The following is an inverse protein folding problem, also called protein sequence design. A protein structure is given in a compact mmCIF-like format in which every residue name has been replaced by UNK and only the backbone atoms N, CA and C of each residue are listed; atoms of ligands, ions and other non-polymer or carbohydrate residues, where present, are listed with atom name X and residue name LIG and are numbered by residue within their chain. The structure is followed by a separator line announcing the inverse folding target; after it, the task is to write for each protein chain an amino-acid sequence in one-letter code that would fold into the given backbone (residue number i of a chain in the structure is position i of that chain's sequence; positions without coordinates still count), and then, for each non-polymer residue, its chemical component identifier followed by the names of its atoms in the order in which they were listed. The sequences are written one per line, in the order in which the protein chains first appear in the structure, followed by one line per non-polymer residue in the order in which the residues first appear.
data_IF_738309947955
#
_entry.id   IF_738309947955
#
_cell.length_a   1.000
_cell.length_b   1.000
_cell.length_c   1.000
_cell.angle_alpha   90.00
_cell.angle_beta   90.00
_cell.angle_gamma   90.00
#
_symmetry.space_group_name_H-M   'P 1'
#
loop_
_entity.id
_entity.type
_entity.pdbx_description
1 polymer ?
#
# COMPACT_ATOMS: atom_id res chain seq x y z
N UNK A 1 -46.65 -15.47 -5.70
CA UNK A 1 -45.70 -15.75 -4.59
C UNK A 1 -44.39 -15.90 -5.44
N UNK A 2 -44.47 -16.23 -6.74
CA UNK A 2 -42.96 -15.83 -7.58
C UNK A 2 -42.33 -14.30 -7.42
N UNK A 3 -43.09 -13.57 -7.70
CA UNK A 3 -43.19 -12.09 -7.92
C UNK A 3 -42.04 -11.61 -6.19
N UNK A 4 -42.91 -11.80 -5.21
CA UNK A 4 -42.26 -11.81 -4.15
C UNK A 4 -40.93 -12.69 -3.75
N UNK A 5 -40.60 -13.58 -4.43
CA UNK A 5 -39.31 -14.31 -4.69
C UNK A 5 -38.44 -13.37 -5.11
N UNK A 6 -38.61 -13.39 -6.24
CA UNK A 6 -37.58 -12.39 -7.59
C UNK A 6 -37.36 -10.66 -6.45
N UNK A 7 -38.37 -10.22 -5.99
CA UNK A 7 -38.29 -9.18 -5.00
C UNK A 7 -37.19 -9.86 -3.86
N UNK A 8 -37.32 -10.30 -3.22
CA UNK A 8 -36.54 -10.80 -2.07
C UNK A 8 -35.14 -11.05 -2.42
N UNK A 9 -35.10 -11.43 -3.49
CA UNK A 9 -33.55 -11.76 -4.04
C UNK A 9 -33.13 -10.90 -4.49
N UNK A 10 -33.47 -10.06 -5.24
CA UNK A 10 -33.28 -8.43 -5.50
C UNK A 10 -32.73 -7.75 -4.83
N UNK A 11 -33.63 -7.63 -3.71
CA UNK A 11 -33.47 -7.05 -1.90
C UNK A 11 -32.08 -7.52 -1.39
N UNK A 12 -31.82 -8.77 -1.11
CA UNK A 12 -30.98 -9.19 -0.43
C UNK A 12 -29.67 -8.95 -1.16
N UNK A 13 -29.86 -9.63 -2.59
CA UNK A 13 -28.26 -8.75 -3.70
C UNK A 13 -27.75 -7.44 -3.35
N UNK A 14 -29.21 -6.58 -3.46
CA UNK A 14 -28.71 -5.44 -4.04
C UNK A 14 -28.25 -4.22 -3.02
N UNK A 15 -29.47 -4.20 -1.82
CA UNK A 15 -29.22 -4.02 -0.43
C UNK A 15 -28.36 -4.49 0.46
N UNK A 16 -27.77 -5.31 0.67
CA UNK A 16 -27.09 -6.10 1.42
C UNK A 16 -25.64 -5.60 0.45
N UNK A 17 -25.65 -5.98 -0.69
CA UNK A 17 -24.51 -5.20 -1.52
C UNK A 17 -23.75 -4.20 -1.32
N UNK A 18 -24.32 -3.13 -1.69
CA UNK A 18 -23.91 -2.03 -1.46
C UNK A 18 -23.61 -1.34 0.17
N UNK A 19 -24.75 -1.69 0.92
CA UNK A 19 -24.47 -1.78 2.40
C UNK A 19 -23.39 -2.22 3.00
N UNK A 20 -22.97 -3.43 2.76
CA UNK A 20 -21.82 -4.30 3.49
C UNK A 20 -20.37 -3.77 3.22
N UNK A 21 -20.63 -3.76 1.50
CA UNK A 21 -19.29 -2.89 0.80
C UNK A 21 -19.01 -1.10 1.09
N UNK A 22 -20.22 -0.58 1.41
CA UNK A 22 -19.54 0.84 1.56
C UNK A 22 -19.30 0.96 3.28
N UNK A 23 -19.59 0.00 4.13
CA UNK A 23 -19.32 -0.23 5.11
C UNK A 23 -17.89 -0.97 5.38
N UNK A 24 -17.56 -1.91 4.42
CA UNK A 24 -16.36 -2.84 4.63
C UNK A 24 -15.51 -1.68 3.82
N UNK A 25 -15.29 -0.82 2.84
CA UNK A 25 -14.69 0.59 2.42
C UNK A 25 -14.26 1.23 3.39
N UNK A 26 -15.26 1.74 4.15
CA UNK A 26 -15.20 2.72 5.47
C UNK A 26 -14.18 2.55 6.26
N UNK A 27 -14.51 1.00 7.04
CA UNK A 27 -14.14 0.61 8.28
C UNK A 27 -12.77 0.23 7.99
N UNK A 28 -12.56 -0.84 6.48
CA UNK A 28 -10.98 -1.38 6.66
C UNK A 28 -9.94 -0.59 5.72
N UNK A 29 -10.63 0.17 5.05
CA UNK A 29 -9.44 0.99 3.93
C UNK A 29 -9.65 2.20 3.88
N UNK A 30 -10.78 3.37 4.13
CA UNK A 30 -10.51 4.72 4.58
C UNK A 30 -10.00 5.31 5.61
N UNK A 31 -10.80 4.84 7.21
CA UNK A 31 -10.40 4.95 8.42
C UNK A 31 -9.04 5.02 8.87
N UNK A 32 -8.17 3.73 8.44
CA UNK A 32 -7.20 2.98 8.61
C UNK A 32 -6.19 4.07 7.83
N UNK A 33 -6.68 4.22 6.50
CA UNK A 33 -5.74 4.79 5.44
C UNK A 33 -5.50 6.65 5.92
N UNK A 34 -6.58 7.36 6.25
CA UNK A 34 -6.64 8.67 6.85
C UNK A 34 -6.17 8.90 8.45
N UNK A 35 -6.39 7.56 9.20
CA UNK A 35 -5.53 7.89 10.44
C UNK A 35 -3.87 7.52 10.58
N UNK A 36 -4.04 6.65 9.18
CA UNK A 36 -2.06 6.76 9.03
C UNK A 36 -1.53 7.48 8.49
N UNK A 37 -2.21 8.21 7.71
CA UNK A 37 -1.56 9.15 6.66
C UNK A 37 -1.16 10.34 7.44
N UNK A 38 -1.93 10.90 8.68
CA UNK A 38 -2.00 11.71 9.14
C UNK A 38 -0.50 11.59 10.25
N UNK A 39 -0.04 10.47 10.74
CA UNK A 39 0.79 9.79 11.25
C UNK A 39 1.87 10.10 10.94
N UNK A 40 2.17 9.31 9.49
CA UNK A 40 2.96 9.10 8.46
C UNK A 40 3.51 10.58 7.91
N UNK A 41 3.00 11.13 7.97
CA UNK A 41 3.44 12.65 7.47
C UNK A 41 4.32 13.28 8.64
N UNK A 42 3.79 13.23 10.05
CA UNK A 42 4.85 13.75 10.97
C UNK A 42 5.48 13.18 11.32
N UNK A 43 6.03 11.91 11.05
CA UNK A 43 7.10 11.10 11.30
C UNK A 43 8.23 10.91 9.72
N UNK A 44 8.03 11.00 8.28
CA UNK A 44 8.67 11.33 7.40
C UNK A 44 8.98 12.61 8.24
N UNK A 45 8.25 13.93 8.13
CA UNK A 45 8.96 15.56 8.19
C UNK A 45 10.36 14.76 9.50
N UNK A 46 9.67 14.25 10.42
CA UNK A 46 10.88 14.35 11.63
C UNK A 46 12.32 13.01 11.19
N UNK A 47 11.76 12.62 10.21
CA UNK A 47 13.13 11.55 10.22
C UNK A 47 13.91 12.47 8.63
N UNK A 48 13.56 13.33 8.24
CA UNK A 48 14.00 13.96 7.23
C UNK A 48 14.88 15.07 7.61
N UNK A 49 14.31 16.04 8.34
CA UNK A 49 14.95 17.05 8.83
C UNK A 49 16.45 16.19 9.96
N UNK A 50 15.76 14.95 10.84
CA UNK A 50 17.21 14.21 11.10
C UNK A 50 18.38 14.01 10.53
N UNK A 51 18.29 13.47 9.26
CA UNK A 51 18.82 13.24 8.05
C UNK A 51 19.36 14.27 7.49
N UNK A 52 19.14 15.41 7.22
CA UNK A 52 19.59 16.66 6.62
C UNK A 52 20.15 17.07 7.82
N UNK A 53 20.33 17.25 8.94
CA UNK A 53 21.08 17.79 10.09
C UNK A 53 22.38 16.92 10.28
N UNK A 54 22.26 15.79 10.11
CA UNK A 54 23.64 14.72 10.27
C UNK A 54 23.97 14.50 8.96
N UNK A 55 23.60 14.83 7.73
CA UNK A 55 24.11 14.76 6.84
C UNK A 55 24.93 16.32 6.34
N UNK A 56 24.33 17.33 7.08
CA UNK A 56 25.22 18.36 6.82
C UNK A 56 26.46 18.63 7.81
N UNK A 57 26.28 17.99 8.79
CA UNK A 57 27.17 17.76 9.59
C UNK A 57 28.51 16.92 9.42
N UNK A 58 28.37 15.99 9.03
CA UNK A 58 29.34 15.15 8.27
C UNK A 58 29.97 15.58 6.86
N UNK A 59 28.93 16.22 5.93
CA UNK A 59 29.66 16.78 4.63
C UNK A 59 30.31 18.18 5.02
N UNK A 60 30.32 18.62 6.21
CA UNK A 60 30.88 19.45 6.86
C UNK A 60 32.45 19.08 7.37
N UNK A 61 32.44 17.80 7.89
CA UNK A 61 33.73 17.57 8.12
C UNK A 61 34.33 16.84 7.37
N UNK A 62 33.80 16.08 5.92
CA UNK A 62 34.39 15.81 4.96
C UNK A 62 35.38 17.18 4.15
N UNK A 63 34.15 17.80 3.84
CA UNK A 63 35.00 19.64 3.28
C UNK A 63 35.81 19.53 3.94
N UNK A 64 35.95 19.74 5.48
CA UNK A 64 37.33 20.20 6.04
C UNK A 64 38.27 19.62 5.96
N UNK A 65 38.33 17.88 5.74
CA UNK A 65 39.62 16.90 5.51
C UNK A 65 39.99 17.78 4.50
N UNK A 66 38.92 17.65 3.14
CA UNK A 66 39.33 18.08 1.84
C UNK A 66 39.86 19.05 1.89
N UNK A 67 39.54 20.21 2.29
CA UNK A 67 40.17 21.70 1.92
C UNK A 67 41.56 21.80 2.87
N UNK A 68 41.58 20.99 4.07
CA UNK A 68 43.31 20.80 4.72
C UNK A 68 44.37 19.86 3.63
N UNK A 69 43.56 18.89 2.93
CA UNK A 69 44.05 18.12 1.95
C UNK A 69 44.91 18.89 0.98
N UNK A 70 43.67 19.80 0.37
CA UNK A 70 44.38 20.68 -0.97
C UNK A 70 45.34 21.80 -0.55
N UNK A 71 44.88 22.16 0.89
CA UNK A 71 46.25 23.31 1.53
C UNK A 71 47.51 22.73 1.45
N UNK A 72 47.68 21.11 1.99
CA UNK A 72 48.92 20.34 2.35
C UNK A 72 49.50 20.31 0.51
N UNK A 73 49.07 19.63 -0.03
CA UNK A 73 49.30 19.73 -1.57
C UNK A 73 49.90 20.70 -1.83
N UNK A 74 49.15 22.08 -1.90
CA UNK A 74 50.11 22.88 -2.61
C UNK A 74 51.04 23.58 -1.70
N UNK A 75 50.85 23.85 -0.33
CA UNK A 75 52.29 23.63 0.11
C UNK A 75 53.68 23.02 0.45
N UNK A 76 53.67 21.58 -0.24
CA UNK A 76 54.73 20.63 -0.78
C UNK A 76 54.98 20.85 -2.07
N UNK A 77 54.65 21.33 -2.68
CA UNK A 77 55.05 21.26 -4.00
C UNK A 77 56.03 22.36 -4.16
N UNK A 78 55.87 23.33 -3.42
CA UNK A 78 56.62 25.04 -2.95
C UNK A 78 58.19 24.52 -2.32
N UNK A 79 58.24 23.33 -1.48
CA UNK A 79 59.66 23.24 -0.82
C UNK A 79 59.60 21.73 -1.03
N UNK A 80 60.84 21.43 -1.35
CA UNK A 80 62.05 19.93 -1.33
C UNK A 80 61.47 19.25 -0.04
N UNK A 81 60.70 18.09 -0.69
CA UNK A 81 60.02 17.13 0.16
C UNK A 81 61.10 16.66 1.15
N UNK A 82 60.79 16.84 2.49
CA UNK A 82 61.35 16.03 3.35
C UNK A 82 60.69 14.87 4.26
N UNK A 83 61.24 13.65 4.28
CA UNK A 83 60.13 12.52 4.44
C UNK A 83 59.49 12.64 6.22
N UNK A 84 59.42 13.59 6.88
CA UNK A 84 58.09 14.37 7.98
C UNK A 84 57.19 14.78 6.98
N UNK A 85 57.20 15.54 5.77
CA UNK A 85 56.05 16.89 5.25
C UNK A 85 55.58 14.73 4.38
N UNK A 86 56.18 14.12 3.91
CA UNK A 86 55.40 13.00 3.43
C UNK A 86 54.48 12.76 4.56
N UNK A 87 55.03 12.20 5.23
CA UNK A 87 54.29 11.45 6.20
C UNK A 87 52.99 12.06 7.20
N UNK A 88 53.15 13.17 6.83
CA UNK A 88 51.66 14.18 7.28
C UNK A 88 50.79 14.52 6.31
N UNK A 89 51.27 14.07 4.88
CA UNK A 89 50.17 14.16 3.66
C UNK A 89 49.95 12.97 3.91
N UNK A 90 50.02 11.70 4.43
CA UNK A 90 49.59 9.98 4.25
C UNK A 90 48.68 10.60 5.30
N UNK A 91 48.64 10.56 6.23
CA UNK A 91 48.42 10.92 7.61
C UNK A 91 46.69 11.56 7.17
N UNK A 92 46.89 12.98 6.55
CA UNK A 92 45.45 13.65 6.29
C UNK A 92 44.81 13.15 5.22
N UNK A 93 45.45 11.98 4.27
CA UNK A 93 45.10 11.44 2.91
C UNK A 93 43.89 10.63 3.72
N UNK A 94 44.64 9.67 4.87
CA UNK A 94 43.74 8.68 5.30
C UNK A 94 42.76 9.04 6.22
N UNK A 95 42.72 10.42 6.96
CA UNK A 95 41.31 11.02 7.50
C UNK A 95 40.08 11.15 6.45
N UNK A 96 40.85 11.87 5.33
CA UNK A 96 40.25 12.01 4.14
C UNK A 96 39.36 11.23 3.77
N UNK A 97 39.85 9.83 3.62
CA UNK A 97 38.93 8.54 2.92
C UNK A 97 38.36 8.02 3.59
N UNK A 98 38.86 8.40 5.53
CA UNK A 98 37.64 7.47 6.77
C UNK A 98 36.31 8.66 6.57
N UNK A 99 36.64 10.02 6.41
CA UNK A 99 35.35 10.81 6.27
C UNK A 99 34.60 10.67 5.07
N UNK A 100 35.06 10.50 3.76
CA UNK A 100 34.68 9.97 2.94
C UNK A 100 33.96 8.79 3.03
N UNK A 101 34.42 7.54 3.48
CA UNK A 101 33.52 6.49 3.85
C UNK A 101 32.51 6.93 5.08
N UNK A 102 32.76 7.03 6.19
CA UNK A 102 31.44 7.35 6.84
C UNK A 102 30.46 8.54 6.40
N UNK A 103 30.55 9.24 5.40
CA UNK A 103 29.47 9.82 4.54
C UNK A 103 28.86 8.79 3.49
N UNK A 104 29.69 8.37 3.30
CA UNK A 104 28.75 7.43 2.04
C UNK A 104 28.12 6.08 2.78
N UNK A 105 28.63 5.63 3.57
CA UNK A 105 28.17 4.72 4.57
C UNK A 105 27.06 5.27 5.30
N UNK A 106 26.97 6.65 5.72
CA UNK A 106 25.87 7.21 6.01
C UNK A 106 24.33 7.27 5.07
N UNK A 107 24.80 7.75 4.06
CA UNK A 107 23.62 7.81 2.92
C UNK A 107 23.60 6.77 2.53
N UNK A 108 24.02 5.65 2.29
CA UNK A 108 24.07 4.39 1.79
C UNK A 108 22.51 3.45 3.14
N UNK A 109 22.87 3.94 3.91
CA UNK A 109 22.48 3.26 5.41
C UNK A 109 20.93 3.98 5.44
N UNK A 110 21.20 5.49 4.97
CA UNK A 110 20.00 6.57 5.36
C UNK A 110 19.12 6.38 3.86
N UNK A 111 19.24 5.65 2.35
CA UNK A 111 18.46 5.24 1.55
C UNK A 111 18.14 4.36 1.80
N UNK A 112 18.77 3.24 2.52
CA UNK A 112 17.90 1.86 2.54
C UNK A 112 16.65 2.23 3.84
N UNK A 113 17.10 2.74 4.89
CA UNK A 113 15.87 3.26 5.57
C UNK A 113 14.82 4.28 4.80
N UNK A 114 14.92 4.92 4.49
CA UNK A 114 13.88 5.85 3.48
C UNK A 114 13.29 4.39 2.51
N UNK A 115 13.93 4.04 1.70
CA UNK A 115 13.37 2.57 0.86
C UNK A 115 12.58 2.07 1.41
N UNK A 116 12.99 0.96 2.81
CA UNK A 116 12.52 0.18 3.53
C UNK A 116 10.92 0.49 4.33
N UNK A 117 10.88 2.25 4.45
CA UNK A 117 9.68 2.86 4.89
C UNK A 117 8.59 3.71 3.54
N UNK A 118 9.44 3.68 2.55
CA UNK A 118 8.43 3.64 1.65
C UNK A 118 7.65 1.94 1.35
N UNK A 119 8.32 1.15 1.44
CA UNK A 119 7.76 -0.30 0.97
C UNK A 119 6.98 -0.41 1.89
N UNK A 120 6.99 -0.45 3.31
CA UNK A 120 6.03 -0.57 4.47
C UNK A 120 4.78 0.35 4.62
N UNK A 121 4.75 1.49 3.56
CA UNK A 121 3.70 2.52 3.52
C UNK A 121 2.64 1.80 1.93
N UNK A 122 3.74 1.71 1.23
CA UNK A 122 2.57 0.63 0.35
C UNK A 122 2.34 -0.97 0.13
N UNK A 123 3.41 -1.03 1.60
CA UNK A 123 3.06 -2.39 1.33
C UNK A 123 1.40 -2.72 2.55
N UNK A 124 1.44 -1.59 3.13
CA UNK A 124 0.13 -1.38 4.22
C UNK A 124 -1.35 -0.76 3.58
N UNK A 125 -0.96 0.24 1.99
CA UNK A 125 -2.16 0.52 2.02
C UNK A 125 -2.33 -1.58 0.45
N UNK A 126 -1.62 -2.03 0.11
CA UNK A 126 -2.03 -3.05 -0.28
C UNK A 126 -2.72 -4.21 0.49
N UNK A 127 -1.94 -4.30 1.77
CA UNK A 127 -2.98 -5.21 2.93
C UNK A 127 -4.33 -4.68 3.20
N UNK A 128 -4.48 -3.30 3.09
CA UNK A 128 -5.96 -3.07 3.35
C UNK A 128 -7.29 -3.66 2.24
N UNK A 129 -6.26 -3.22 0.95
CA UNK A 129 -7.01 -3.56 -0.65
C UNK A 129 -7.29 -5.18 -0.38
N UNK A 130 -5.80 -6.34 -0.39
CA UNK A 130 -6.19 -7.18 -0.36
C UNK A 130 -7.80 -7.47 1.08
N UNK A 131 -7.64 -6.86 2.01
CA UNK A 131 -8.53 -7.19 2.72
C UNK A 131 -10.37 -7.20 2.40
N UNK A 132 -9.98 -5.35 1.45
CA UNK A 132 -11.58 -5.11 0.70
C UNK A 132 -11.98 -6.51 -0.27
N UNK A 133 -10.89 -6.69 -1.52
CA UNK A 133 -11.27 -7.74 -2.02
C UNK A 133 -11.70 -9.48 -1.46
N UNK A 134 -10.92 -9.20 -0.26
CA UNK A 134 -11.27 -10.83 0.15
C UNK A 134 -13.12 -10.72 0.63
N UNK A 135 -13.45 -9.54 0.97
CA UNK A 135 -15.02 -9.19 1.04
C UNK A 135 -16.10 -9.32 -0.25
N UNK A 136 -15.08 -8.71 -1.00
CA UNK A 136 -15.58 -8.76 -2.65
C UNK A 136 -16.02 -10.32 -2.81
N UNK A 137 -14.63 -11.06 -3.08
CA UNK A 137 -14.62 -12.55 -3.28
C UNK A 137 -15.98 -13.50 -2.47
N UNK A 138 -15.87 -12.66 -1.22
CA UNK A 138 -17.14 -13.73 -0.53
C UNK A 138 -18.52 -13.08 -0.61
N UNK A 139 -18.80 -11.61 -0.99
CA UNK A 139 -20.07 -11.44 -1.55
C UNK A 139 -19.96 -12.04 -2.48
N UNK A 140 -19.39 -11.83 -4.01
CA UNK A 140 -19.69 -12.69 -5.39
C UNK A 140 -20.21 -14.34 -4.74
N UNK A 141 -19.34 -15.08 -4.16
CA UNK A 141 -19.95 -16.37 -3.63
C UNK A 141 -21.37 -16.38 -3.16
N UNK A 142 -21.40 -15.53 -2.41
CA UNK A 142 -23.18 -15.47 -1.65
C UNK A 142 -24.24 -15.28 -2.94
N UNK A 143 -23.69 -14.42 -3.38
CA UNK A 143 -24.53 -13.66 -4.53
C UNK A 143 -25.11 -14.66 -5.29
N UNK A 144 -23.59 -15.52 -5.97
CA UNK A 144 -23.90 -16.70 -7.26
C UNK A 144 -24.42 -17.91 -6.58
N UNK A 145 -24.36 -18.24 -5.28
CA UNK A 145 -24.75 -19.47 -4.48
C UNK A 145 -26.73 -19.21 -4.52
N UNK A 146 -27.14 -17.56 -4.41
CA UNK A 146 -28.53 -17.49 -3.97
C UNK A 146 -28.92 -17.56 -5.51
N UNK A 147 -28.24 -16.88 -6.66
CA UNK A 147 -29.05 -16.49 -7.49
C UNK A 147 -28.82 -18.36 -8.43
N UNK A 148 -27.51 -18.86 -8.71
CA UNK A 148 -27.80 -19.53 -9.44
C UNK A 148 -29.07 -20.73 -9.49
N UNK A 149 -29.69 -21.17 -8.29
CA UNK A 149 -30.40 -22.03 -8.11
C UNK A 149 -31.88 -21.55 -8.55
N UNK A 150 -31.89 -20.19 -8.26
CA UNK A 150 -33.26 -19.14 -8.63
C UNK A 150 -33.21 -18.92 -9.69
N UNK A 151 -32.23 -18.53 -10.71
CA UNK A 151 -32.86 -18.35 -11.87
C UNK A 151 -32.72 -20.00 -12.86
N UNK A 152 -32.40 -20.68 -12.74
CA UNK A 152 -32.87 -21.98 -13.32
C UNK A 152 -34.60 -21.99 -12.98
N UNK A 153 -35.10 -22.12 -11.78
CA UNK A 153 -36.72 -22.15 -11.67
C UNK A 153 -37.11 -20.97 -12.02
N UNK A 154 -36.74 -19.98 -12.43
CA UNK A 154 -37.56 -18.77 -12.84
C UNK A 154 -37.94 -19.20 -14.29
N UNK A 155 -36.64 -19.96 -15.19
CA UNK A 155 -36.67 -20.28 -16.43
C UNK A 155 -37.72 -21.08 -16.53
N UNK A 156 -37.94 -22.35 -15.54
CA UNK A 156 -38.72 -23.68 -15.50
C UNK A 156 -40.35 -22.45 -15.81
N UNK A 157 -40.13 -21.68 -14.98
CA UNK A 157 -41.55 -21.18 -14.58
C UNK A 157 -41.92 -20.44 -16.22
N UNK A 158 -41.08 -19.79 -16.34
CA UNK A 158 -40.99 -18.75 -17.51
C UNK A 158 -41.16 -19.30 -18.57
N UNK A 159 -40.85 -21.01 -19.04
CA UNK A 159 -41.14 -21.84 -20.29
C UNK A 159 -42.66 -22.07 -20.18
N UNK A 160 -43.40 -22.35 -18.94
CA UNK A 160 -44.52 -22.56 -18.64
C UNK A 160 -45.72 -21.20 -18.64
N UNK A 161 -45.79 -20.09 -19.62
CA UNK A 161 -46.00 -18.52 -19.33
C UNK A 161 -47.19 -18.76 -20.22
N UNK A 162 -47.13 -19.94 -21.09
CA UNK A 162 -48.28 -20.07 -22.10
C UNK A 162 -49.29 -20.86 -21.41
N UNK A 163 -49.07 -22.01 -20.33
CA UNK A 163 -49.92 -22.51 -19.71
C UNK A 163 -50.58 -22.70 -18.47
N UNK A 164 -51.22 -23.46 -18.25
CA UNK A 164 -52.17 -23.14 -17.04
C UNK A 164 -51.50 -23.90 -15.62
N UNK A 165 -51.23 -23.52 -14.39
CA UNK A 165 -50.78 -24.67 -13.98
C UNK A 165 -51.66 -25.67 -13.59
N UNK A 166 -51.54 -26.87 -13.67
CA UNK A 166 -52.62 -28.20 -13.00
C UNK A 166 -53.42 -27.66 -12.29
N UNK A 167 -53.14 -27.34 -10.87
CA UNK A 167 -53.98 -26.91 -10.08
C UNK A 167 -54.85 -26.40 -10.16
N UNK A 168 -54.72 -25.17 -11.17
CA UNK A 168 -55.79 -24.55 -11.65
C UNK A 168 -56.55 -24.48 -12.81
N UNK A 169 -56.33 -25.59 -13.55
CA UNK A 169 -57.08 -26.08 -14.31
C UNK A 169 -57.91 -27.42 -13.77
N UNK A 170 -57.11 -28.11 -12.80
CA UNK A 170 -58.14 -28.68 -11.84
C UNK A 170 -59.10 -28.26 -10.95
N UNK A 171 -58.88 -27.13 -10.56
CA UNK A 171 -59.94 -26.14 -10.22
C UNK A 171 -61.51 -25.23 -10.49
N UNK A 172 -60.61 -25.70 -12.63
CA UNK A 172 -62.19 -25.57 -12.91
C UNK A 172 -62.40 -26.57 -13.38
N UNK A 173 -61.74 -27.95 -13.56
CA UNK A 173 -62.53 -29.58 -13.99
C UNK A 173 -63.35 -29.40 -12.49
N UNK A 174 -63.18 -29.13 -11.22
CA UNK A 174 -64.15 -29.40 -10.30
C UNK A 174 -65.60 -28.83 -9.89
N UNK A 175 -65.46 -27.39 -10.46
CA UNK A 175 -66.31 -26.57 -10.80
C UNK A 175 -67.18 -26.71 -11.68
N UNK A 176 -67.06 -27.37 -13.05
CA UNK A 176 -67.97 -28.11 -13.88
C UNK A 176 -68.59 -29.02 -13.97
N UNK A 177 -68.13 -29.71 -12.53
CA UNK A 177 -69.55 -31.07 -12.27
C UNK A 177 -70.45 -30.28 -11.58
#
# INVERSE_FOLDING_TARGET
DHTAALIRVYIIISLSHLTFQLKAFYVDLLVPLETNLEKDTKVVQSEQKKFLQQHKTRSETYSKAAATMKKQRKKSRAANKSGLAMDKELKNMQILEEEKTKLDAFCEQSLKNAMTQERRRYGFVLERQCSLAKHYASFHEVALAALHPSVDKWREVAATREYLPQSVEDMFASRLR
#
